data_IF_364330758897
#
_entry.id   IF_364330758897
#
_cell.length_a   1.000
_cell.length_b   1.000
_cell.length_c   1.000
_cell.angle_alpha   90.00
_cell.angle_beta   90.00
_cell.angle_gamma   90.00
#
_symmetry.space_group_name_H-M   'P 1'
#
loop_
_entity.id
_entity.type
_entity.pdbx_description
1 polymer ?
#
# COMPACT_ATOMS: atom_id res chain seq x y z
N UNK A 1 -20.15 6.83 2.87
CA UNK A 1 -19.70 7.58 1.40
C UNK A 1 -19.95 7.01 0.47
N UNK A 2 -20.45 7.15 -0.92
CA UNK A 2 -20.82 6.52 -1.82
C UNK A 2 -19.36 6.79 -2.32
N UNK A 3 -18.57 5.98 -2.45
CA UNK A 3 -16.84 5.98 -3.26
C UNK A 3 -16.59 5.25 -4.42
N UNK A 4 -17.74 5.22 -5.64
CA UNK A 4 -17.72 4.45 -6.48
C UNK A 4 -16.81 5.10 -7.45
N UNK A 5 -17.25 6.30 -7.49
CA UNK A 5 -16.76 7.36 -8.44
C UNK A 5 -15.10 7.52 -7.80
N UNK A 6 -14.67 7.31 -6.76
CA UNK A 6 -13.42 7.42 -6.34
C UNK A 6 -12.46 5.91 -6.71
N UNK A 7 -13.31 5.07 -6.34
CA UNK A 7 -12.74 3.71 -6.81
C UNK A 7 -12.44 3.85 -8.40
N UNK A 8 -13.40 3.98 -9.12
CA UNK A 8 -13.17 3.73 -10.66
C UNK A 8 -12.27 4.91 -11.18
N UNK A 9 -12.03 5.84 -9.95
CA UNK A 9 -10.83 6.57 -10.45
C UNK A 9 -10.08 6.21 -10.49
N UNK A 10 -9.16 4.42 -10.01
CA UNK A 10 -8.17 4.06 -9.71
C UNK A 10 -7.76 3.39 -11.72
N UNK A 11 -6.94 3.89 -11.77
CA UNK A 11 -6.24 3.79 -13.43
C UNK A 11 -5.61 2.56 -13.57
N UNK A 12 -4.75 2.81 -12.44
CA UNK A 12 -3.71 1.50 -12.64
C UNK A 12 -2.39 2.48 -13.01
N UNK A 13 -2.13 3.73 -13.65
CA UNK A 13 -1.09 4.18 -13.85
C UNK A 13 -0.60 5.08 -13.30
N UNK A 14 0.58 5.36 -13.00
CA UNK A 14 1.27 5.91 -11.54
C UNK A 14 0.98 7.28 -11.49
N UNK A 15 0.89 8.01 -12.46
CA UNK A 15 0.89 9.50 -12.28
C UNK A 15 -0.71 9.60 -11.41
N UNK A 16 -1.80 8.88 -11.51
CA UNK A 16 -3.17 8.89 -10.99
C UNK A 16 -2.42 8.72 -9.20
N UNK A 17 -1.92 7.95 -9.56
CA UNK A 17 -0.97 7.38 -7.42
C UNK A 17 -0.68 8.73 -7.24
N UNK A 18 0.59 8.79 -8.13
CA UNK A 18 0.97 10.20 -7.48
C UNK A 18 0.19 11.44 -7.38
N UNK A 19 -0.59 12.09 -8.12
CA UNK A 19 -1.83 12.96 -7.55
C UNK A 19 -2.56 12.93 -6.71
N UNK A 20 -3.04 11.44 -5.94
CA UNK A 20 -3.89 10.79 -5.46
C UNK A 20 -2.78 11.18 -3.86
N UNK A 21 -1.24 10.51 -4.03
CA UNK A 21 -0.80 10.44 -2.69
C UNK A 21 0.05 11.16 -2.11
N UNK A 22 0.49 12.34 -3.00
CA UNK A 22 1.32 13.47 -2.80
C UNK A 22 0.32 14.73 -2.01
N UNK A 23 -0.98 15.22 -1.91
CA UNK A 23 -1.62 16.16 -1.27
C UNK A 23 -1.48 15.78 0.52
N UNK A 24 -1.36 13.80 0.32
CA UNK A 24 -1.84 13.05 1.67
C UNK A 24 -0.36 13.43 2.46
N UNK A 25 0.39 12.53 1.67
CA UNK A 25 2.17 12.03 2.25
C UNK A 25 2.99 13.07 1.77
N UNK A 26 4.05 13.82 2.47
CA UNK A 26 5.05 14.33 2.05
C UNK A 26 6.36 13.34 1.79
N UNK A 27 6.40 11.93 2.04
CA UNK A 27 7.09 11.23 1.91
C UNK A 27 7.00 9.97 1.54
N UNK A 28 7.40 8.71 1.45
CA UNK A 28 8.28 9.00 0.23
C UNK A 28 7.88 9.65 -1.07
N UNK A 29 8.84 10.07 -1.49
CA UNK A 29 8.83 10.73 -2.88
C UNK A 29 8.03 9.79 -4.09
N UNK A 30 6.78 10.41 -4.51
CA UNK A 30 6.13 9.15 -5.45
C UNK A 30 6.61 9.48 -6.68
N UNK A 31 7.70 9.33 -7.50
CA UNK A 31 8.13 9.20 -8.57
C UNK A 31 8.05 7.61 -9.17
N UNK A 32 7.58 7.87 -10.60
CA UNK A 32 7.83 7.32 -12.02
C UNK A 32 8.63 5.80 -11.44
N UNK A 33 9.63 5.80 -11.23
CA UNK A 33 10.84 4.81 -10.87
C UNK A 33 9.98 3.66 -9.82
N UNK A 34 9.83 4.47 -9.11
CA UNK A 34 8.85 3.60 -7.76
C UNK A 34 7.64 3.12 -7.36
N UNK A 35 7.25 3.96 -8.32
CA UNK A 35 5.26 3.25 -8.39
C UNK A 35 5.23 2.14 -9.90
N UNK A 36 6.27 2.33 -10.67
CA UNK A 36 6.86 1.06 -11.76
C UNK A 36 7.09 0.35 -11.55
N UNK A 37 8.16 0.13 -10.31
CA UNK A 37 8.54 -1.35 -9.38
C UNK A 37 8.71 -1.01 -7.94
N UNK A 38 7.44 -1.04 -6.82
CA UNK A 38 7.54 -0.63 -6.19
C UNK A 38 8.82 -1.64 -5.06
N UNK A 39 9.99 -1.59 -4.24
CA UNK A 39 10.52 -2.26 -3.62
C UNK A 39 9.31 -2.09 -2.45
N UNK A 40 8.93 -3.21 -1.67
CA UNK A 40 8.79 -3.52 -0.50
C UNK A 40 8.55 -2.33 0.95
N UNK A 41 9.97 -1.80 0.79
CA UNK A 41 10.59 -0.98 1.77
C UNK A 41 9.92 0.21 1.52
N UNK A 42 9.50 0.84 0.19
CA UNK A 42 8.70 1.77 -0.32
C UNK A 42 7.46 1.60 -0.04
N UNK A 43 6.59 0.61 -0.64
CA UNK A 43 5.55 0.29 -0.04
C UNK A 43 5.02 0.38 1.55
N UNK A 44 5.71 0.00 2.75
CA UNK A 44 5.94 -0.10 4.09
C UNK A 44 5.53 1.03 4.45
N UNK A 45 7.02 1.87 3.61
CA UNK A 45 6.59 3.62 4.22
C UNK A 45 5.59 4.48 3.54
N UNK A 46 4.80 4.16 2.26
CA UNK A 46 3.57 5.10 2.01
C UNK A 46 3.27 4.76 3.14
N UNK A 47 2.45 3.25 3.25
CA UNK A 47 1.42 2.64 4.53
C UNK A 47 1.44 3.36 5.46
N UNK A 48 3.19 3.22 6.53
CA UNK A 48 3.41 3.79 7.70
C UNK A 48 2.29 5.48 7.45
N UNK A 49 3.29 6.10 6.44
CA UNK A 49 3.01 7.67 6.12
C UNK A 49 1.60 8.03 6.13
N UNK A 50 0.65 7.27 5.21
CA UNK A 50 -0.52 7.42 4.91
C UNK A 50 -1.22 7.00 6.83
N UNK A 51 -1.21 5.71 7.62
CA UNK A 51 -1.39 5.70 8.98
C UNK A 51 -1.05 7.35 9.66
N UNK A 52 0.12 7.41 9.61
CA UNK A 52 0.72 8.49 10.44
C UNK A 52 -0.43 9.95 9.98
N UNK A 53 -0.90 10.20 8.93
CA UNK A 53 -1.14 11.61 8.34
C UNK A 53 -2.99 11.26 8.64
N UNK A 54 -3.43 9.91 8.59
CA UNK A 54 -5.21 10.52 8.68
C UNK A 54 -5.23 9.31 9.86
N UNK A 55 -4.50 8.59 10.73
CA UNK A 55 -4.91 7.35 11.54
C UNK A 55 -5.81 6.54 10.37
N UNK A 56 -5.60 6.01 9.50
CA UNK A 56 -6.32 5.17 8.66
C UNK A 56 -5.53 3.87 8.78
N UNK A 57 -6.28 1.96 9.46
CA UNK A 57 -5.52 1.30 9.79
C UNK A 57 -4.56 1.36 10.61
N UNK A 58 -4.52 2.44 11.60
CA UNK A 58 -4.51 2.40 13.01
C UNK A 58 -4.41 0.76 13.40
N UNK A 59 -3.30 0.31 14.58
CA UNK A 59 -3.32 -0.82 14.72
C UNK A 59 -3.12 -2.45 14.20
N UNK A 60 -3.39 -2.26 12.83
CA UNK A 60 -3.23 -3.39 12.00
C UNK A 60 -1.99 -3.83 12.32
N UNK A 61 -0.99 -3.13 12.25
CA UNK A 61 0.92 -3.58 12.18
C UNK A 61 0.94 -3.93 13.75
N UNK A 62 1.68 -5.32 14.28
CA UNK A 62 1.86 -5.40 15.71
C UNK A 62 3.80 -4.98 15.60
N UNK A 63 4.12 -4.03 16.63
CA UNK A 63 5.42 -3.58 17.10
C UNK A 63 5.84 -5.00 17.67
N UNK A 64 5.43 -5.92 18.25
CA UNK A 64 6.12 -7.21 18.91
C UNK A 64 6.17 -8.10 17.65
N UNK A 65 5.39 -8.48 16.76
CA UNK A 65 5.77 -8.73 15.45
C UNK A 65 6.56 -8.25 14.76
N UNK A 66 7.55 -7.21 15.59
CA UNK A 66 8.35 -6.72 14.13
C UNK A 66 7.71 -6.17 12.86
N UNK A 67 6.05 -5.92 12.70
CA UNK A 67 5.79 -4.91 11.52
C UNK A 67 5.68 -3.62 11.18
N UNK A 68 5.78 -3.06 12.39
CA UNK A 68 6.32 -1.88 12.22
C UNK A 68 7.74 -0.82 11.56
N UNK A 69 8.61 -2.09 11.64
CA UNK A 69 9.88 -1.60 11.14
C UNK A 69 10.60 -2.71 9.55
N UNK A 70 9.55 -1.70 8.39
CA UNK A 70 9.82 -2.45 7.51
C UNK A 70 11.53 -3.06 6.80
N UNK A 71 12.98 -2.27 8.03
CA UNK A 71 13.71 -3.62 8.25
C UNK A 71 14.04 -5.03 8.78
N UNK A 72 12.47 -5.40 9.36
CA UNK A 72 12.91 -6.68 10.44
C UNK A 72 12.50 -7.73 9.21
N UNK A 73 10.96 -7.39 8.34
CA UNK A 73 10.06 -7.89 7.91
C UNK A 73 11.08 -8.12 6.36
N UNK A 74 12.06 -9.53 6.45
CA UNK A 74 13.05 -9.99 5.71
C UNK A 74 12.28 -10.73 4.59
N UNK A 75 11.72 -12.22 4.94
CA UNK A 75 11.70 -13.08 5.00
C UNK A 75 10.53 -13.03 3.63
N UNK A 76 10.32 -13.82 2.72
CA UNK A 76 9.20 -13.98 1.53
C UNK A 76 8.01 -13.54 1.90
N UNK A 77 7.47 -14.56 2.69
CA UNK A 77 6.29 -15.00 3.21
C UNK A 77 5.73 -13.79 4.21
N UNK A 78 6.42 -13.65 5.20
CA UNK A 78 6.84 -12.18 5.78
C UNK A 78 5.65 -11.13 5.27
N UNK A 79 6.57 -10.85 3.97
CA UNK A 79 6.10 -9.80 3.25
C UNK A 79 4.87 -9.53 2.23
N UNK A 80 4.37 -11.26 2.06
CA UNK A 80 3.34 -11.27 1.69
C UNK A 80 2.21 -11.16 2.68
N UNK A 81 2.58 -11.83 3.87
CA UNK A 81 1.29 -11.44 4.92
C UNK A 81 1.32 -9.71 5.14
N UNK A 82 2.19 -9.28 5.82
CA UNK A 82 1.96 -7.69 5.43
C UNK A 82 1.36 -7.32 4.59
N UNK A 83 1.46 -7.26 2.91
CA UNK A 83 0.78 -6.46 2.12
C UNK A 83 -0.61 -7.41 2.35
N UNK A 84 -0.96 -8.89 2.50
CA UNK A 84 -2.07 -9.00 2.45
C UNK A 84 -3.55 -8.45 3.66
N UNK A 85 -2.72 -7.90 4.87
CA UNK A 85 -3.16 -7.63 5.51
C UNK A 85 -3.83 -5.77 4.99
N UNK A 86 -2.92 -5.22 4.55
CA UNK A 86 -2.99 -3.95 4.01
C UNK A 86 -4.40 -4.08 2.74
N UNK A 87 -4.43 -4.74 2.22
CA UNK A 87 -5.27 -5.54 0.95
C UNK A 87 -6.76 -5.99 1.33
N UNK A 88 -6.52 -6.67 2.42
CA UNK A 88 -8.04 -6.92 3.32
C UNK A 88 -8.16 -5.67 3.51
N UNK A 89 -7.95 -5.17 4.51
CA UNK A 89 -8.39 -3.58 5.13
C UNK A 89 -8.94 -2.59 4.45
N UNK A 90 -8.41 -2.45 2.82
CA UNK A 90 -8.95 -1.88 1.73
C UNK A 90 -9.81 -2.37 1.32
N UNK A 91 -9.92 -3.54 1.00
CA UNK A 91 -11.45 -4.45 0.64
C UNK A 91 -12.07 -4.07 1.67
N UNK A 92 -11.92 -4.53 2.32
CA UNK A 92 -12.90 -4.63 3.51
C UNK A 92 -13.76 -3.18 4.12
N UNK A 93 -12.42 -2.22 3.77
CA UNK A 93 -13.22 -0.82 4.47
C UNK A 93 -13.96 -0.09 2.91
N UNK A 94 -13.79 -0.63 2.11
CA UNK A 94 -14.62 -0.17 0.81
C UNK A 94 -15.56 -0.88 0.06
N UNK A 95 -16.00 -2.22 0.72
CA UNK A 95 -16.86 -2.80 0.18
C UNK A 95 -16.49 -3.75 -1.39
N UNK A 96 -14.92 -3.86 -1.73
CA UNK A 96 -15.14 -3.98 -3.15
C UNK A 96 -13.98 -5.13 -3.04
N UNK A 97 -13.88 -5.49 -4.02
CA UNK A 97 -12.70 -6.60 -3.97
C UNK A 97 -11.13 -5.97 -4.63
N UNK A 98 -9.93 -6.09 -4.40
CA UNK A 98 -9.03 -5.13 -4.85
C UNK A 98 -8.04 -6.23 -5.19
N UNK A 99 -7.68 -5.98 -6.33
CA UNK A 99 -7.13 -6.76 -7.57
C UNK A 99 -5.71 -6.81 -7.06
N UNK A 100 -5.01 -6.45 -6.20
CA UNK A 100 -3.81 -6.02 -6.10
C UNK A 100 -3.59 -7.67 -5.29
N UNK A 101 -2.42 -8.40 -5.70
CA UNK A 101 -2.22 -9.75 -5.11
C UNK A 101 -1.14 -9.81 -4.25
N UNK A 102 -0.49 -9.97 -3.22
CA UNK A 102 0.77 -9.68 -2.47
C UNK A 102 2.06 -10.37 -2.72
N UNK A 103 1.36 -11.85 -3.22
CA UNK A 103 2.53 -12.43 -3.62
C UNK A 103 3.36 -11.85 -5.32
N UNK A 104 2.61 -11.40 -5.84
CA UNK A 104 2.59 -10.82 -7.29
C UNK A 104 3.85 -9.49 -7.02
N UNK A 105 3.22 -8.69 -5.92
CA UNK A 105 3.90 -7.30 -5.78
C UNK A 105 5.08 -7.87 -5.14
N UNK A 106 5.40 -8.56 -4.20
CA UNK A 106 6.77 -9.08 -3.87
C UNK A 106 7.15 -9.79 -4.92
N UNK A 107 6.80 -10.56 -5.95
CA UNK A 107 7.67 -10.92 -7.04
C UNK A 107 8.14 -9.44 -7.78
N UNK A 108 7.63 -8.38 -7.52
CA UNK A 108 7.74 -7.09 -8.59
C UNK A 108 6.81 -7.28 -9.55
N UNK A 109 5.24 -7.94 -9.87
CA UNK A 109 4.51 -7.82 -11.10
C UNK A 109 3.67 -7.15 -10.70
N UNK A 110 2.52 -7.15 -12.11
CA UNK A 110 1.62 -5.98 -11.68
C UNK A 110 1.42 -4.74 -11.18
N UNK A 111 1.97 -4.33 -11.46
CA UNK A 111 2.42 -2.64 -9.96
C UNK A 111 1.56 -2.10 -10.85
N UNK A 112 0.83 -2.37 -11.81
CA UNK A 112 -0.82 -1.46 -11.91
C UNK A 112 -1.41 -1.62 -11.01
N UNK A 113 -1.69 -2.97 -10.23
CA UNK A 113 -2.92 -3.26 -9.64
C UNK A 113 -2.70 -3.32 -8.14
#
# INVERSE_FOLDING_TARGET
PDLTAEIAACTGNWETTKEMMEPLISKPKMSEKLLTKPPFRFLHDVFTAVEKATGFAAGLYSEEAGETNGKEIKEKQAKIDYLEKMVKTVGFQLGTEVDARAAKIVAGLEAEN
#
